data_IF_699721440940
#
_entry.id   IF_699721440940
#
_cell.length_a   1.000
_cell.length_b   1.000
_cell.length_c   1.000
_cell.angle_alpha   90.00
_cell.angle_beta   90.00
_cell.angle_gamma   90.00
#
_symmetry.space_group_name_H-M   'P 1'
#
loop_
_entity.id
_entity.type
_entity.pdbx_description
1 polymer ?
#
# COMPACT_ATOMS: atom_id res chain seq x y z
N UNK A 1 28.63 -11.20 -9.92
CA UNK A 1 27.65 -10.83 -8.59
C UNK A 1 27.15 -11.81 -8.08
N UNK A 2 27.22 -11.59 -7.11
CA UNK A 2 26.54 -12.30 -5.89
C UNK A 2 25.07 -12.08 -6.54
N UNK A 3 24.50 -13.10 -5.72
CA UNK A 3 22.80 -13.03 -5.61
C UNK A 3 22.36 -11.87 -4.90
N UNK A 4 23.27 -11.55 -3.55
CA UNK A 4 23.06 -10.20 -2.90
C UNK A 4 23.71 -9.12 -3.41
N UNK A 5 24.41 -9.24 -4.12
CA UNK A 5 25.00 -7.72 -5.20
C UNK A 5 23.54 -7.45 -6.21
N UNK A 6 22.99 -8.55 -6.47
CA UNK A 6 22.19 -8.45 -7.67
C UNK A 6 20.83 -7.67 -7.03
N UNK A 7 20.19 -8.17 -5.61
CA UNK A 7 19.33 -7.55 -4.43
C UNK A 7 19.47 -6.29 -4.56
N UNK A 8 20.26 -5.71 -3.68
CA UNK A 8 21.51 -4.26 -3.57
C UNK A 8 21.26 -3.38 -4.98
N UNK A 9 21.34 -4.11 -6.01
CA UNK A 9 21.21 -3.29 -6.85
C UNK A 9 19.75 -2.44 -7.16
N UNK A 10 18.81 -3.57 -7.34
CA UNK A 10 17.83 -4.02 -7.81
C UNK A 10 17.02 -2.84 -6.59
N UNK A 11 17.21 -3.12 -5.44
CA UNK A 11 16.72 -1.88 -4.04
C UNK A 11 17.05 -0.59 -4.60
N UNK A 12 18.38 -0.37 -4.57
CA UNK A 12 18.87 0.92 -5.34
C UNK A 12 18.38 1.54 -6.24
N UNK A 13 17.90 0.79 -7.84
CA UNK A 13 17.24 1.46 -8.53
C UNK A 13 15.93 1.54 -8.44
N UNK A 14 15.30 0.91 -7.99
CA UNK A 14 13.74 1.08 -7.39
C UNK A 14 13.23 2.22 -6.76
N UNK A 15 14.75 2.44 -5.22
CA UNK A 15 14.83 3.59 -5.18
C UNK A 15 14.44 5.12 -5.64
N UNK A 16 15.70 4.87 -6.56
CA UNK A 16 16.15 6.14 -7.44
C UNK A 16 14.73 6.05 -8.59
N UNK A 17 14.05 5.20 -9.05
CA UNK A 17 12.52 4.75 -10.22
C UNK A 17 11.66 6.20 -9.27
N UNK A 18 11.79 5.42 -7.55
CA UNK A 18 10.76 6.90 -6.85
C UNK A 18 11.09 7.89 -6.57
N UNK A 19 12.79 8.40 -7.25
CA UNK A 19 12.93 9.90 -7.15
C UNK A 19 13.22 10.67 -5.91
N UNK A 20 14.23 9.66 -5.12
CA UNK A 20 14.98 9.32 -4.00
C UNK A 20 16.21 9.41 -4.80
N UNK A 21 16.77 10.03 -3.85
CA UNK A 21 18.44 10.27 -4.06
C UNK A 21 18.69 9.26 -3.45
N UNK A 22 20.05 8.26 -3.51
CA UNK A 22 20.25 6.88 -3.27
C UNK A 22 22.13 6.95 -3.23
N UNK A 23 22.83 6.78 -2.11
CA UNK A 23 24.14 6.66 -2.09
C UNK A 23 24.63 5.35 -1.43
N UNK A 24 25.41 4.64 -2.36
CA UNK A 24 25.76 3.00 -1.84
C UNK A 24 27.06 3.33 -0.99
N UNK A 25 26.97 2.87 0.50
CA UNK A 25 28.12 2.51 1.34
C UNK A 25 28.43 1.04 1.63
N UNK A 26 29.46 0.51 1.14
CA UNK A 26 29.27 -1.25 1.49
C UNK A 26 27.56 -1.67 1.18
N UNK A 27 27.56 -2.04 1.91
CA UNK A 27 26.28 -2.84 2.09
C UNK A 27 24.58 -2.19 2.51
N UNK A 28 25.05 -0.60 2.75
CA UNK A 28 24.07 -0.06 3.49
C UNK A 28 23.89 0.97 2.35
N UNK A 29 22.73 1.53 2.38
CA UNK A 29 21.86 2.39 1.07
C UNK A 29 21.61 3.82 2.29
N UNK A 30 22.66 5.17 2.11
CA UNK A 30 21.76 6.18 2.82
C UNK A 30 20.58 6.91 1.17
N UNK A 31 19.86 6.77 1.83
CA UNK A 31 18.60 7.92 1.27
C UNK A 31 17.75 8.79 1.57
N UNK A 32 17.48 9.73 0.24
CA UNK A 32 17.48 11.07 0.35
C UNK A 32 16.14 11.66 0.00
N UNK A 33 15.50 11.79 0.35
CA UNK A 33 13.77 12.49 0.15
C UNK A 33 14.32 14.08 -0.21
N UNK A 34 14.02 14.59 -1.67
CA UNK A 34 13.95 15.84 -2.09
C UNK A 34 15.70 16.83 -2.14
N UNK A 35 15.79 17.79 -2.41
CA UNK A 35 16.90 18.37 -2.91
C UNK A 35 17.14 19.16 -1.32
N UNK A 36 18.42 19.18 -1.08
CA UNK A 36 18.95 20.36 -0.10
C UNK A 36 19.28 19.74 1.16
N UNK A 37 19.97 20.14 2.08
CA UNK A 37 19.93 20.39 3.54
C UNK A 37 18.63 19.77 4.25
N UNK A 38 17.63 20.29 4.24
CA UNK A 38 16.25 19.85 4.61
C UNK A 38 15.76 18.70 4.30
N UNK A 39 16.21 17.85 3.43
CA UNK A 39 15.74 16.71 3.06
C UNK A 39 15.79 15.73 3.94
N UNK A 40 14.47 14.55 4.09
CA UNK A 40 14.86 13.74 4.97
C UNK A 40 15.36 12.30 4.56
N UNK A 41 16.47 11.91 5.59
CA UNK A 41 17.36 10.77 5.27
C UNK A 41 16.97 9.76 6.20
N UNK A 42 17.13 8.32 5.78
CA UNK A 42 17.71 7.46 6.07
C UNK A 42 18.57 6.90 5.72
N UNK A 43 19.45 6.07 6.99
CA UNK A 43 20.54 5.04 6.37
C UNK A 43 19.97 3.36 6.59
N UNK A 44 19.45 3.06 5.44
CA UNK A 44 18.79 1.57 5.31
C UNK A 44 19.65 0.38 6.10
N UNK A 45 19.09 -0.16 6.73
CA UNK A 45 19.62 -1.61 6.62
C UNK A 45 18.79 -2.19 6.55
N UNK A 46 19.34 -3.36 5.32
CA UNK A 46 19.03 -3.78 3.90
C UNK A 46 18.60 -5.65 4.36
N UNK A 47 19.24 -6.07 5.24
CA UNK A 47 19.65 -7.67 6.30
C UNK A 47 18.43 -7.85 6.32
N UNK A 48 17.24 -7.72 6.46
CA UNK A 48 15.56 -7.50 6.88
C UNK A 48 15.37 -8.29 5.28
N UNK A 49 15.23 -7.78 4.42
CA UNK A 49 15.04 -7.64 2.75
C UNK A 49 15.98 -8.33 2.31
N UNK A 50 17.02 -8.42 2.13
CA UNK A 50 17.82 -9.40 1.52
C UNK A 50 17.68 -10.63 1.74
N UNK A 51 17.50 -11.09 3.30
CA UNK A 51 17.21 -12.00 3.75
C UNK A 51 15.81 -12.84 3.38
N UNK A 52 14.67 -11.97 3.08
CA UNK A 52 13.50 -12.19 2.92
C UNK A 52 13.54 -12.52 1.45
N UNK A 53 14.26 -11.75 0.53
CA UNK A 53 14.33 -11.91 -1.13
C UNK A 53 15.25 -13.31 -1.10
N UNK A 54 15.94 -14.12 -0.35
CA UNK A 54 16.81 -15.22 -0.36
C UNK A 54 16.12 -16.24 0.04
N UNK A 55 15.31 -16.14 0.83
CA UNK A 55 13.75 -16.85 0.89
C UNK A 55 12.83 -17.19 -0.13
N UNK A 56 12.59 -16.17 -0.37
CA UNK A 56 11.69 -16.73 -1.59
C UNK A 56 11.88 -16.53 -2.95
N UNK A 57 10.75 -17.31 -3.83
CA UNK A 57 10.66 -17.33 -5.18
C UNK A 57 11.19 -16.12 -6.21
N UNK A 58 12.02 -16.26 -6.66
CA UNK A 58 12.15 -14.84 -7.79
C UNK A 58 11.11 -14.32 -8.14
N UNK A 59 10.29 -15.11 -8.62
CA UNK A 59 8.74 -14.78 -9.02
C UNK A 59 8.27 -13.03 -7.99
N UNK A 60 8.44 -13.00 -6.76
CA UNK A 60 7.97 -12.30 -5.96
C UNK A 60 9.26 -11.36 -5.72
N UNK A 61 10.07 -11.67 -6.26
CA UNK A 61 11.30 -10.49 -5.59
C UNK A 61 11.15 -8.94 -5.97
N UNK A 62 10.11 -8.80 -7.35
CA UNK A 62 9.73 -7.41 -7.97
C UNK A 62 8.92 -6.98 -6.93
N UNK A 63 7.63 -7.50 -6.17
CA UNK A 63 6.53 -7.07 -5.48
C UNK A 63 7.26 -7.08 -3.92
N UNK A 64 8.09 -7.46 -3.78
CA UNK A 64 8.42 -7.59 -2.43
C UNK A 64 9.72 -5.87 -2.37
N UNK A 65 10.42 -6.13 -2.79
CA UNK A 65 10.97 -4.85 -3.23
C UNK A 65 10.34 -3.79 -3.46
N UNK A 66 9.46 -3.94 -4.35
CA UNK A 66 8.11 -2.64 -4.42
C UNK A 66 7.71 -2.30 -3.13
N UNK A 67 7.03 -2.89 -2.59
CA UNK A 67 6.58 -2.79 -0.83
C UNK A 67 7.23 -2.20 0.09
N UNK A 68 8.75 -3.00 0.08
CA UNK A 68 9.70 -2.41 0.98
C UNK A 68 10.13 -0.77 0.35
N UNK A 69 10.33 -0.43 -0.93
CA UNK A 69 10.39 0.53 -1.50
C UNK A 69 9.17 1.93 -0.75
N UNK A 70 7.99 1.50 -0.91
CA UNK A 70 7.26 1.79 -0.64
C UNK A 70 7.04 2.44 0.93
N UNK A 71 7.51 1.60 1.46
CA UNK A 71 7.30 1.81 3.08
C UNK A 71 8.75 2.99 3.48
N UNK A 72 9.59 2.92 3.24
CA UNK A 72 10.80 3.49 2.97
C UNK A 72 10.56 5.11 2.50
N UNK A 73 9.65 4.85 1.32
CA UNK A 73 8.99 6.29 0.47
C UNK A 73 7.86 7.44 1.29
N UNK A 74 7.17 6.25 2.30
CA UNK A 74 6.31 6.99 3.17
C UNK A 74 6.84 7.49 4.66
N UNK A 75 7.79 6.91 4.89
CA UNK A 75 8.26 7.57 6.21
C UNK A 75 9.37 8.61 5.73
N UNK A 76 10.19 8.11 4.82
CA UNK A 76 10.78 9.87 4.50
C UNK A 76 10.08 10.63 3.54
N UNK A 77 8.80 10.83 2.95
CA UNK A 77 7.86 11.65 2.85
C UNK A 77 7.44 12.84 4.04
N UNK A 78 7.53 12.28 5.03
CA UNK A 78 7.21 13.08 6.34
C UNK A 78 8.21 14.29 6.48
N UNK A 79 8.08 15.62 6.38
CA UNK A 79 9.06 16.81 6.97
C UNK A 79 10.05 16.63 7.85
N UNK A 80 11.11 16.69 7.83
CA UNK A 80 11.99 16.34 9.49
C UNK A 80 11.76 17.43 10.38
N UNK A 81 10.85 18.35 10.05
CA UNK A 81 10.66 19.22 11.24
C UNK A 81 8.74 18.75 11.85
N UNK A 82 8.41 17.84 11.27
CA UNK A 82 7.14 17.14 11.09
C UNK A 82 6.82 17.14 12.88
N UNK A 83 5.84 17.03 13.42
CA UNK A 83 5.53 16.57 14.85
C UNK A 83 4.33 16.14 14.73
N UNK A 84 4.17 15.08 14.04
CA UNK A 84 2.69 14.57 13.51
C UNK A 84 2.78 13.11 14.47
N UNK A 85 4.49 12.85 15.32
CA UNK A 85 4.41 11.92 16.34
C UNK A 85 3.44 12.00 17.69
N UNK A 86 3.60 13.58 17.71
CA UNK A 86 3.38 14.25 18.88
C UNK A 86 1.89 14.20 19.11
N UNK A 87 1.15 14.30 18.06
CA UNK A 87 -0.17 14.50 17.62
C UNK A 87 -1.40 13.57 18.32
N UNK A 88 -2.35 14.30 18.90
CA UNK A 88 -3.69 14.08 19.12
C UNK A 88 -4.58 12.93 18.15
N UNK A 89 -5.05 11.97 19.11
CA UNK A 89 -6.12 11.22 18.09
C UNK A 89 -6.88 12.18 17.18
N UNK A 90 -7.41 13.84 18.47
CA UNK A 90 -8.43 14.31 17.80
C UNK A 90 -7.77 15.75 16.46
N UNK A 91 -6.19 15.84 16.54
CA UNK A 91 -5.67 16.41 15.21
C UNK A 91 -5.63 15.60 14.33
N UNK A 92 -5.29 14.42 14.81
CA UNK A 92 -5.12 13.43 13.14
C UNK A 92 -6.77 12.58 12.71
N UNK A 93 -7.36 12.59 13.23
CA UNK A 93 -8.59 11.70 13.17
C UNK A 93 -9.41 12.18 11.69
N UNK A 94 -9.06 13.37 11.52
CA UNK A 94 -9.28 13.59 9.83
C UNK A 94 -8.40 13.67 8.92
N UNK A 95 -7.07 13.06 9.18
CA UNK A 95 -5.92 13.05 8.47
C UNK A 95 -5.64 11.56 8.09
N UNK A 96 -6.25 10.78 8.99
CA UNK A 96 -5.71 9.29 8.63
C UNK A 96 -6.45 8.51 7.43
N UNK A 97 -5.64 7.60 6.64
CA UNK A 97 -5.97 6.76 5.60
C UNK A 97 -5.75 5.51 5.36
N UNK A 98 -6.40 4.81 5.16
CA UNK A 98 -6.14 3.31 5.03
C UNK A 98 -5.67 2.77 3.48
N UNK A 99 -4.80 2.58 3.78
CA UNK A 99 -3.82 1.73 2.30
C UNK A 99 -3.87 -0.15 2.33
N UNK A 100 -3.87 -0.40 1.26
CA UNK A 100 -3.50 -1.94 0.79
C UNK A 100 -2.29 -2.28 0.96
N UNK A 101 -1.13 -2.76 1.13
CA UNK A 101 0.31 -3.01 1.33
C UNK A 101 0.20 -4.32 0.77
N UNK A 102 1.54 -4.93 0.96
CA UNK A 102 2.40 -6.16 1.31
C UNK A 102 3.35 -5.96 2.53
N UNK A 103 3.18 -7.16 2.83
CA UNK A 103 4.04 -6.79 4.36
C UNK A 103 5.33 -6.39 4.29
N UNK A 104 6.20 -6.11 3.26
CA UNK A 104 7.29 -6.11 2.88
C UNK A 104 7.52 -4.34 3.01
N UNK A 105 6.29 -3.88 3.43
CA UNK A 105 6.32 -2.37 3.58
C UNK A 105 6.58 -2.47 4.66
N UNK A 106 6.02 -3.23 5.68
CA UNK A 106 6.50 -2.88 6.89
C UNK A 106 7.72 -3.12 7.56
N UNK A 107 8.35 -3.50 6.45
CA UNK A 107 9.91 -3.73 6.28
C UNK A 107 10.72 -2.45 6.10
N UNK A 108 10.13 -2.31 5.06
CA UNK A 108 10.98 -1.05 4.47
C UNK A 108 10.61 0.38 5.14
N UNK A 109 9.37 0.70 5.80
CA UNK A 109 8.95 1.64 6.81
C UNK A 109 9.80 1.46 8.34
N UNK A 110 10.27 0.14 8.42
CA UNK A 110 11.10 0.43 9.95
C UNK A 110 12.64 0.97 9.18
N UNK A 111 12.63 0.09 8.49
CA UNK A 111 14.54 0.53 7.93
C UNK A 111 14.64 1.54 7.69
N UNK A 112 13.69 2.62 7.33
CA UNK A 112 13.37 4.38 7.36
C UNK A 112 13.58 4.71 8.44
N UNK A 113 13.53 4.12 9.63
CA UNK A 113 13.19 4.53 11.04
C UNK A 113 12.02 4.82 11.43
N UNK A 114 11.25 4.18 10.83
CA UNK A 114 9.70 4.19 12.03
C UNK A 114 9.68 3.06 12.71
N UNK A 115 9.10 3.29 13.65
CA UNK A 115 7.96 2.64 14.92
C UNK A 115 7.38 1.72 13.77
N UNK A 116 7.45 0.35 14.58
CA UNK A 116 6.37 -0.67 14.18
C UNK A 116 4.95 0.04 13.56
N UNK A 117 4.60 0.40 12.27
CA UNK A 117 3.57 1.09 11.56
C UNK A 117 1.96 0.06 12.45
N UNK A 118 1.20 0.32 12.41
CA UNK A 118 -0.05 -0.09 12.81
C UNK A 118 -0.78 -0.66 11.52
N UNK A 119 -0.89 -2.25 11.55
CA UNK A 119 -1.54 -2.79 10.60
C UNK A 119 -2.55 -3.96 10.67
N UNK A 120 -3.03 -4.63 9.96
CA UNK A 120 -3.79 -6.12 10.02
C UNK A 120 -4.19 -6.36 8.75
N UNK A 121 -3.87 -7.57 8.86
CA UNK A 121 -4.39 -9.02 7.54
C UNK A 121 -5.47 -8.21 7.33
N UNK A 122 -5.31 -8.07 6.00
CA UNK A 122 -6.75 -7.51 5.14
C UNK A 122 -7.00 -9.05 4.69
N UNK A 123 -6.07 -9.50 3.21
CA UNK A 123 -6.78 -11.08 2.45
C UNK A 123 -5.49 -11.14 1.63
N UNK A 124 -5.31 -12.66 1.70
CA UNK A 124 -4.24 -12.79 0.87
C UNK A 124 -3.09 -12.65 1.29
N UNK A 125 -2.30 -12.03 0.79
CA UNK A 125 -0.83 -11.47 1.49
C UNK A 125 -0.98 -9.52 1.62
N UNK A 126 -2.51 -9.37 1.25
CA UNK A 126 -2.26 -7.23 1.78
C UNK A 126 -2.57 -7.36 3.45
N UNK A 127 -2.05 -6.81 3.69
CA UNK A 127 -2.30 -5.82 4.72
C UNK A 127 -2.80 -4.38 4.59
N UNK A 128 -3.63 -4.06 6.00
CA UNK A 128 -4.17 -2.77 5.65
C UNK A 128 -3.08 -2.06 6.55
N UNK A 129 -2.77 -1.28 6.65
CA UNK A 129 -2.00 -0.18 6.81
C UNK A 129 -2.59 1.18 7.21
N UNK A 130 -2.44 1.90 7.94
CA UNK A 130 -2.77 3.51 8.14
C UNK A 130 -1.89 4.45 7.84
N UNK A 131 -2.03 5.22 7.35
CA UNK A 131 -1.46 6.50 7.14
C UNK A 131 -1.97 7.63 7.44
N UNK A 132 -1.07 8.54 7.72
CA UNK A 132 -1.27 10.08 8.72
C UNK A 132 -1.37 10.90 7.30
N UNK A 133 -1.76 11.75 6.62
CA UNK A 133 -1.66 12.59 5.85
C UNK A 133 -1.29 14.09 6.35
N UNK A 134 -0.13 14.30 5.80
CA UNK A 134 0.71 16.02 6.16
C UNK A 134 0.51 16.65 5.08
N UNK A 135 0.67 18.18 5.28
CA UNK A 135 0.78 18.83 4.30
C UNK A 135 1.33 18.81 3.03
N UNK A 136 2.65 17.59 3.35
CA UNK A 136 3.37 17.59 1.82
C UNK A 136 3.86 15.72 2.71
N UNK A 137 2.95 15.12 1.65
CA UNK A 137 3.13 13.26 1.98
C UNK A 137 2.53 12.71 2.53
N UNK A 138 2.99 11.80 3.27
CA UNK A 138 2.09 10.77 4.25
C UNK A 138 3.23 9.95 5.29
N UNK A 139 2.82 9.81 6.52
CA UNK A 139 3.89 8.62 7.53
C UNK A 139 2.75 7.64 7.54
N UNK A 140 3.61 6.21 7.94
CA UNK A 140 2.64 5.43 9.27
C UNK A 140 2.18 6.07 9.85
N UNK A 141 0.78 5.89 10.60
CA UNK A 141 0.23 5.75 11.96
C UNK A 141 0.84 4.53 12.70
N UNK A 142 1.73 4.17 13.53
CA UNK A 142 2.58 3.60 14.55
C UNK A 142 1.42 3.12 15.46
N UNK A 143 2.11 1.30 15.68
CA UNK A 143 1.36 0.80 16.64
C UNK A 143 1.49 2.08 18.19
N UNK A 144 2.61 1.99 18.40
CA UNK A 144 2.97 2.98 19.66
C UNK A 144 1.78 4.63 19.78
N UNK A 145 1.48 5.12 18.50
CA UNK A 145 0.74 6.15 18.58
C UNK A 145 -0.12 5.59 18.88
N UNK A 146 -0.86 4.65 18.67
CA UNK A 146 -2.39 4.25 18.74
C UNK A 146 -2.97 3.92 20.13
N UNK A 147 -1.40 3.55 21.07
CA UNK A 147 -1.90 3.29 22.36
C UNK A 147 -1.06 4.52 23.41
N UNK A 148 -0.35 5.06 23.22
CA UNK A 148 -0.77 6.47 23.25
C UNK A 148 -1.92 7.13 23.73
N UNK A 149 -2.80 7.34 22.47
CA UNK A 149 -3.90 7.63 22.37
C UNK A 149 -5.27 7.07 23.21
N UNK A 150 -4.79 6.09 23.59
CA UNK A 150 -6.00 5.08 24.85
C UNK A 150 -7.51 4.62 23.50
N UNK A 151 -6.83 4.89 22.53
CA UNK A 151 -8.51 4.69 21.46
C UNK A 151 -8.16 3.07 21.06
N UNK A 152 -9.25 2.66 20.28
CA UNK A 152 -9.51 1.33 19.49
C UNK A 152 -8.86 1.29 17.73
N UNK A 153 -8.82 0.45 17.82
CA UNK A 153 -8.40 -0.26 16.27
C UNK A 153 -10.14 0.11 15.24
N UNK A 154 -10.92 -0.01 16.05
CA UNK A 154 -12.67 -0.09 15.20
C UNK A 154 -12.70 1.37 15.45
N UNK A 155 -12.20 2.41 16.37
CA UNK A 155 -12.50 3.84 16.08
C UNK A 155 -11.42 4.56 15.01
N UNK A 156 -9.90 4.43 14.78
CA UNK A 156 -9.38 4.67 14.18
C UNK A 156 -9.22 4.23 12.88
N UNK A 157 -9.99 2.88 12.31
CA UNK A 157 -10.15 2.24 10.93
C UNK A 157 -11.20 2.94 10.51
N UNK A 158 -12.32 3.17 10.89
CA UNK A 158 -13.63 4.18 10.81
C UNK A 158 -13.34 5.25 10.74
N UNK A 159 -12.18 6.25 11.18
CA UNK A 159 -11.67 7.66 10.99
C UNK A 159 -11.25 7.31 9.44
N UNK A 160 -10.40 6.55 9.41
CA UNK A 160 -9.39 6.60 8.31
C UNK A 160 -10.30 5.57 7.07
N UNK A 161 -11.40 4.94 6.97
CA UNK A 161 -12.40 4.75 5.76
C UNK A 161 -13.28 6.06 5.70
N UNK A 162 -13.61 6.42 6.41
CA UNK A 162 -14.46 7.74 6.46
C UNK A 162 -14.01 8.58 5.45
N UNK A 163 -12.24 9.11 5.73
CA UNK A 163 -11.52 10.19 4.52
C UNK A 163 -11.39 9.17 3.56
N UNK A 164 -11.08 8.29 3.60
CA UNK A 164 -11.23 7.47 1.72
C UNK A 164 -12.44 7.49 1.40
N UNK A 165 -13.41 7.59 1.87
CA UNK A 165 -14.61 7.39 1.55
C UNK A 165 -15.06 9.05 1.06
N UNK A 166 -14.67 10.19 1.59
CA UNK A 166 -14.80 11.72 1.18
C UNK A 166 -14.00 12.36 0.16
N UNK A 167 -12.55 11.21 0.14
CA UNK A 167 -11.73 11.15 -1.20
C UNK A 167 -12.16 11.13 -2.78
N UNK A 168 -13.68 9.83 -2.06
CA UNK A 168 -13.80 8.95 -3.16
C UNK A 168 -15.07 8.75 -3.75
N UNK A 169 -15.83 9.85 -2.80
CA UNK A 169 -17.26 9.80 -3.26
C UNK A 169 -17.40 9.81 -4.65
N UNK A 170 -16.87 10.68 -5.34
CA UNK A 170 -17.27 11.17 -6.80
C UNK A 170 -16.41 10.17 -7.87
N UNK A 171 -15.51 9.22 -7.32
CA UNK A 171 -15.30 8.21 -8.43
C UNK A 171 -16.21 7.27 -8.59
N UNK A 172 -16.39 7.12 -10.07
CA UNK A 172 -17.39 6.06 -10.83
C UNK A 172 -16.19 4.96 -10.65
N UNK A 173 -17.28 3.70 -10.46
CA UNK A 173 -16.44 2.43 -10.44
C UNK A 173 -15.90 1.53 -11.81
N UNK A 174 -16.76 2.06 -12.96
CA UNK A 174 -16.66 1.64 -13.94
C UNK A 174 -15.59 2.50 -14.67
N UNK A 175 -14.89 2.17 -15.19
CA UNK A 175 -13.90 2.90 -16.19
C UNK A 175 -13.29 1.98 -17.25
N UNK A 176 -12.18 2.26 -18.06
CA UNK A 176 -11.93 1.60 -19.12
C UNK A 176 -12.02 0.01 -19.15
N UNK A 177 -12.80 -1.08 -18.85
CA UNK A 177 -13.12 -2.46 -18.94
C UNK A 177 -12.00 -2.99 -19.78
N UNK A 178 -10.75 -3.52 -19.11
CA UNK A 178 -9.44 -4.52 -20.22
C UNK A 178 -9.82 -5.21 -20.69
N UNK A 179 -10.95 -6.32 -20.23
CA UNK A 179 -11.79 -7.38 -21.37
C UNK A 179 -13.10 -7.40 -20.68
N UNK A 180 -13.83 -7.98 -21.69
CA UNK A 180 -15.51 -7.81 -21.34
C UNK A 180 -15.52 -8.74 -19.61
N UNK A 181 -16.68 -8.02 -19.43
CA UNK A 181 -16.99 -8.08 -17.74
C UNK A 181 -16.09 -7.67 -16.53
N UNK A 182 -14.86 -7.07 -17.47
CA UNK A 182 -13.60 -7.12 -16.10
C UNK A 182 -13.64 -5.28 -16.33
N UNK A 183 -14.52 -5.12 -14.84
CA UNK A 183 -14.24 -3.76 -14.65
C UNK A 183 -12.93 -3.02 -13.59
N UNK A 184 -12.52 -1.87 -14.16
CA UNK A 184 -11.82 -1.16 -13.73
C UNK A 184 -12.16 -0.18 -12.81
N UNK A 185 -11.11 0.16 -11.46
CA UNK A 185 -10.93 1.57 -10.76
C UNK A 185 -9.63 1.89 -11.35
N UNK A 186 -9.68 3.02 -11.56
CA UNK A 186 -8.50 4.13 -11.52
C UNK A 186 -9.05 5.37 -10.81
N UNK A 187 -8.03 5.58 -10.10
CA UNK A 187 -8.11 7.33 -9.49
C UNK A 187 -7.17 8.34 -10.40
N UNK A 188 -7.65 9.34 -10.81
CA UNK A 188 -6.81 10.33 -11.73
C UNK A 188 -5.67 10.86 -10.67
N UNK A 189 -4.83 11.19 -11.18
CA UNK A 189 -4.01 12.48 -10.44
C UNK A 189 -3.01 11.79 -9.21
N UNK A 190 -2.53 10.67 -9.94
CA UNK A 190 -1.50 9.71 -9.11
C UNK A 190 -2.05 9.37 -7.23
N UNK A 191 -3.34 9.38 -7.34
CA UNK A 191 -3.82 9.00 -6.01
C UNK A 191 -3.91 7.58 -6.07
N UNK A 192 -2.62 7.04 -5.19
CA UNK A 192 -2.71 5.14 -4.49
C UNK A 192 -3.46 5.33 -3.97
N UNK A 193 -4.76 5.47 -4.31
CA UNK A 193 -6.35 5.00 -4.00
C UNK A 193 -6.70 4.30 -4.59
N UNK A 194 -6.82 3.56 -5.57
CA UNK A 194 -7.67 2.76 -5.73
C UNK A 194 -8.13 1.48 -5.34
N UNK A 195 -6.20 1.08 -4.53
CA UNK A 195 -6.33 -0.53 -4.33
C UNK A 195 -7.31 -0.25 -3.14
N UNK A 196 -7.40 0.90 -2.44
CA UNK A 196 -7.55 0.80 -1.34
C UNK A 196 -9.84 1.53 -1.39
N UNK A 197 -9.90 1.45 -2.59
CA UNK A 197 -11.55 1.90 -2.88
C UNK A 197 -12.61 0.63 -1.96
N UNK A 198 -12.09 -0.54 -2.29
CA UNK A 198 -12.60 -1.68 -1.91
C UNK A 198 -13.42 -1.84 -0.38
N UNK A 199 -12.35 -0.46 0.91
CA UNK A 199 -12.60 -0.14 2.33
C UNK A 199 -13.75 0.94 1.73
N UNK A 200 -14.40 0.98 0.90
CA UNK A 200 -15.71 1.70 0.92
C UNK A 200 -16.89 1.67 1.24
N UNK A 201 -18.10 2.41 0.99
CA UNK A 201 -19.12 2.22 0.75
C UNK A 201 -19.23 2.48 -0.73
N UNK A 202 -18.67 3.22 -1.42
CA UNK A 202 -18.57 3.54 -2.51
C UNK A 202 -18.75 2.39 -3.50
N UNK A 203 -17.62 1.63 -3.00
CA UNK A 203 -17.51 0.23 -3.94
C UNK A 203 -18.55 -0.64 -3.68
N UNK A 204 -19.52 -0.80 -2.03
CA UNK A 204 -20.35 -1.85 -2.02
C UNK A 204 -21.96 -1.19 -2.79
N UNK A 205 -21.75 0.02 -2.88
CA UNK A 205 -23.34 1.13 -2.95
C UNK A 205 -23.56 1.07 -4.52
N UNK A 206 -22.52 0.30 -5.19
CA UNK A 206 -22.45 0.43 -6.96
C UNK A 206 -22.47 -1.06 -7.13
N UNK A 207 -22.45 -2.16 -6.78
CA UNK A 207 -22.62 -3.38 -6.32
C UNK A 207 -23.85 -3.98 -6.49
N UNK A 208 -24.47 -4.87 -7.47
CA UNK A 208 -25.44 -5.81 -6.87
C UNK A 208 -25.09 -6.53 -5.49
N UNK A 209 -26.03 -6.75 -5.22
CA UNK A 209 -26.00 -8.32 -3.91
C UNK A 209 -25.41 -9.32 -4.89
N UNK A 210 -24.25 -9.94 -4.05
CA UNK A 210 -23.87 -10.76 -4.00
C UNK A 210 -22.05 -10.65 -3.94
N UNK A 211 -21.51 -11.90 -4.04
CA UNK A 211 -20.26 -12.05 -3.70
C UNK A 211 -19.42 -11.58 -5.10
N UNK A 212 -18.43 -10.92 -5.61
CA UNK A 212 -17.45 -10.37 -6.14
C UNK A 212 -15.82 -10.66 -6.23
N UNK A 213 -15.24 -10.81 -7.46
CA UNK A 213 -13.66 -11.41 -7.12
C UNK A 213 -13.48 -9.58 -7.57
N UNK A 214 -12.12 -9.40 -6.79
CA UNK A 214 -11.37 -8.44 -7.07
C UNK A 214 -9.50 -8.38 -7.17
N UNK A 215 -8.95 -8.10 -7.76
CA UNK A 215 -7.90 -7.67 -7.78
C UNK A 215 -7.03 -5.84 -7.75
N UNK A 216 -5.51 -6.04 -7.05
CA UNK A 216 -5.22 -5.25 -7.05
C UNK A 216 -3.69 -5.24 -7.43
N UNK A 217 -3.55 -5.02 -8.66
CA UNK A 217 -2.22 -5.25 -9.37
C UNK A 217 -1.10 -4.64 -9.05
N UNK A 218 -1.80 -3.26 -9.03
CA UNK A 218 -0.48 -2.29 -8.84
C UNK A 218 -1.32 -0.87 -7.80
N UNK A 219 -0.55 -0.22 -7.43
CA UNK A 219 -0.52 1.01 -6.58
C UNK A 219 -1.94 1.51 -7.04
N UNK A 220 -2.15 1.71 -8.75
CA UNK A 220 -3.05 3.04 -9.24
C UNK A 220 -4.60 1.79 -9.73
N UNK A 221 -4.24 0.91 -9.66
CA UNK A 221 -5.88 0.13 -10.17
C UNK A 221 -6.56 -0.70 -9.21
N UNK A 222 -7.25 -0.77 -9.33
CA UNK A 222 -8.13 -2.29 -8.90
C UNK A 222 -8.96 -2.71 -9.95
N UNK A 223 -9.23 -4.20 -9.93
CA UNK A 223 -10.12 -5.04 -11.02
C UNK A 223 -10.97 -5.51 -10.28
N UNK A 224 -12.27 -5.32 -10.87
CA UNK A 224 -13.32 -6.50 -10.17
C UNK A 224 -14.28 -6.96 -11.16
N UNK A 225 -15.42 -7.89 -10.81
CA UNK A 225 -16.11 -8.54 -11.64
C UNK A 225 -16.99 -9.08 -10.44
N UNK A 226 -18.20 -9.20 -11.06
CA UNK A 226 -19.60 -9.38 -10.82
C UNK A 226 -20.34 -10.57 -10.98
N UNK A 227 -19.85 -10.94 -12.42
CA UNK A 227 -20.42 -12.60 -12.90
C UNK A 227 -19.22 -13.30 -12.31
N UNK A 228 -19.62 -14.46 -11.76
CA UNK A 228 -18.51 -15.34 -11.17
C UNK A 228 -18.27 -16.44 -12.35
N UNK A 229 -18.99 -16.61 -13.89
CA UNK A 229 -18.76 -17.99 -14.65
C UNK A 229 -16.85 -18.07 -14.48
N UNK A 230 -17.00 -19.44 -15.32
CA UNK A 230 -15.67 -19.30 -15.64
C UNK A 230 -14.32 -18.55 -16.26
N UNK A 231 -15.07 -18.10 -17.38
CA UNK A 231 -14.55 -16.97 -18.55
C UNK A 231 -14.65 -15.65 -18.07
N UNK A 232 -15.29 -15.23 -17.36
CA UNK A 232 -15.25 -13.90 -16.38
C UNK A 232 -14.03 -14.01 -15.52
N UNK A 233 -13.84 -15.00 -15.07
CA UNK A 233 -13.00 -15.04 -13.88
C UNK A 233 -11.06 -15.73 -14.66
N UNK A 234 -11.51 -16.16 -15.57
CA UNK A 234 -10.23 -16.18 -16.56
C UNK A 234 -9.57 -14.67 -16.84
N UNK A 235 -10.71 -14.19 -17.21
CA UNK A 235 -10.65 -12.98 -18.63
C UNK A 235 -9.78 -11.91 -17.12
N UNK A 236 -10.75 -11.95 -15.48
CA UNK A 236 -9.63 -11.23 -14.58
C UNK A 236 -8.47 -11.67 -14.41
N UNK A 237 -8.47 -12.62 -14.34
CA UNK A 237 -6.79 -13.32 -14.01
C UNK A 237 -5.88 -13.09 -14.76
N UNK A 238 -6.39 -13.33 -16.19
CA UNK A 238 -5.60 -12.69 -17.26
C UNK A 238 -4.88 -11.63 -17.23
N UNK A 239 -6.62 -10.19 -17.21
CA UNK A 239 -6.31 -9.03 -17.02
C UNK A 239 -5.11 -8.29 -15.49
N UNK A 240 -5.43 -8.82 -14.53
CA UNK A 240 -4.26 -9.03 -13.75
C UNK A 240 -2.98 -9.53 -13.49
N UNK A 241 -2.46 -10.36 -13.99
CA UNK A 241 -1.04 -10.63 -14.66
C UNK A 241 -0.66 -9.66 -15.46
N UNK A 242 -1.40 -9.83 -16.84
CA UNK A 242 -0.30 -8.38 -17.25
C UNK A 242 -0.42 -7.39 -16.68
N UNK A 243 -1.19 -6.45 -16.26
CA UNK A 243 -1.26 -5.44 -15.44
C UNK A 243 -0.10 -5.57 -14.68
N UNK A 244 -0.02 -6.49 -13.67
CA UNK A 244 1.23 -6.98 -12.72
C UNK A 244 2.12 -6.89 -13.10
N UNK A 245 2.64 -7.73 -13.89
CA UNK A 245 4.03 -7.64 -14.89
C UNK A 245 4.28 -6.32 -15.62
N UNK A 246 3.21 -5.64 -16.26
CA UNK A 246 3.87 -4.09 -16.81
C UNK A 246 4.32 -3.03 -15.15
N UNK A 247 3.83 -3.59 -14.59
CA UNK A 247 3.76 -2.09 -13.33
C UNK A 247 5.13 -2.37 -12.98
N UNK A 248 5.89 -1.22 -12.81
CA UNK A 248 6.82 -0.82 -12.43
C UNK A 248 6.99 -1.25 -10.50
N UNK A 249 5.73 -1.26 -10.26
CA UNK A 249 5.31 -1.42 -8.97
C UNK A 249 3.95 -2.19 -8.30
N UNK A 250 3.82 -3.64 -9.29
CA UNK A 250 3.27 -4.64 -8.36
C UNK A 250 2.87 -4.63 -6.94
N UNK A 251 1.83 -5.03 -7.31
CA UNK A 251 1.21 -5.25 -5.75
C UNK A 251 0.60 -6.86 -5.22
N UNK A 252 -0.37 -7.21 -5.73
CA UNK A 252 -0.68 -8.63 -5.89
C UNK A 252 -1.08 -8.85 -7.20
N UNK A 253 -0.95 -10.68 -7.61
CA UNK A 253 -1.51 -10.87 -8.31
C UNK A 253 -2.15 -11.98 -8.60
N UNK A 254 -2.53 -11.96 -7.30
CA UNK A 254 -4.01 -12.77 -6.31
C UNK A 254 -5.36 -12.04 -6.78
N UNK A 255 -6.33 -13.15 -6.65
CA UNK A 255 -7.68 -12.82 -7.06
C UNK A 255 -8.42 -12.92 -5.62
N UNK A 256 -8.87 -11.84 -5.04
CA UNK A 256 -9.28 -11.72 -3.56
C UNK A 256 -11.10 -11.85 -3.62
N UNK A 257 -11.58 -12.47 -2.84
CA UNK A 257 -12.99 -12.66 -2.58
C UNK A 257 -13.86 -11.76 -1.52
N UNK A 258 -14.62 -10.94 -1.72
CA UNK A 258 -15.11 -9.97 -0.55
C UNK A 258 -16.28 -9.76 -0.75
N UNK A 259 -17.30 -10.68 -0.02
CA UNK A 259 -18.81 -10.73 0.36
C UNK A 259 -18.87 -9.16 0.48
N UNK A 260 -20.34 -8.70 0.27
CA UNK A 260 -20.76 -7.62 0.13
C UNK A 260 -21.59 -7.38 1.84
N UNK A 261 -21.21 -8.26 2.86
CA UNK A 261 -21.24 -7.77 4.10
C UNK A 261 -20.63 -6.39 4.20
N UNK A 262 -21.36 -5.46 5.25
CA UNK A 262 -20.73 -4.22 5.54
C UNK A 262 -19.28 -4.67 6.16
N UNK A 263 -18.39 -3.81 5.56
CA UNK A 263 -16.91 -4.43 6.07
C UNK A 263 -16.66 -4.74 7.50
N UNK A 264 -16.35 -5.68 7.31
CA UNK A 264 -16.67 -6.60 9.08
C UNK A 264 -15.61 -5.39 10.05
N UNK A 265 -16.36 -5.20 11.02
CA UNK A 265 -15.29 -4.82 12.28
C UNK A 265 -13.62 -5.55 12.26
N UNK A 266 -13.05 -4.60 12.86
CA UNK A 266 -11.53 -5.06 12.59
C UNK A 266 -11.56 -6.44 13.42
N UNK A 267 -12.46 -6.84 13.83
CA UNK A 267 -12.63 -8.42 14.40
C UNK A 267 -12.77 -9.16 13.51
N UNK A 268 -13.18 -8.87 12.10
CA UNK A 268 -13.37 -10.26 11.27
C UNK A 268 -12.50 -10.54 10.47
N UNK A 269 -11.14 -9.19 10.33
CA UNK A 269 -10.45 -9.15 9.50
C UNK A 269 -8.67 -9.90 10.62
N UNK A 270 -8.66 -10.03 11.40
CA UNK A 270 -7.85 -10.88 12.47
C UNK A 270 -8.02 -12.28 12.15
#
# INVERSE_FOLDING_TARGET
MSARETHIEAISDALVARRLEVERIGDTLNVKDGPGRFASKANLDLEPILSALGEANEANHRRMIAGFVNGVKTVLAEPPRSKASEWTYQQTAGRVMPNLEVDTYLVGAKAAGSEEPWHVRFSGDLLLVITIELDRGYRPLTQAQVEAWGTTSDRIYSAARSMLFHKTRDVRLRQDDPAPGVHTVKLGDGHDAARSIVLTEVFFSELDEGTFRFSTPNQDLLYYVQALDEETLEALAQATREAYEASDYPLSSELFELAPTRPASAKALA
#
